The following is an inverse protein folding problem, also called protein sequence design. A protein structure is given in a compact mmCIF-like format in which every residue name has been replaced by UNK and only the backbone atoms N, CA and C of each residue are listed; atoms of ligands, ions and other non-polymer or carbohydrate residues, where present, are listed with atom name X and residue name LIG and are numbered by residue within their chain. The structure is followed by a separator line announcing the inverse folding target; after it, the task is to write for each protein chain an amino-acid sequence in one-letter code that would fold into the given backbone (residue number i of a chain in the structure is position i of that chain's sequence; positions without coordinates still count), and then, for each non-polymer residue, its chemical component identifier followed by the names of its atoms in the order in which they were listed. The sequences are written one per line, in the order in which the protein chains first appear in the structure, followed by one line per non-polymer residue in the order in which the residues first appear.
data_IF_454255453390
#
_entry.id   IF_454255453390
#
_cell.length_a   1.000
_cell.length_b   1.000
_cell.length_c   1.000
_cell.angle_alpha   90.00
_cell.angle_beta   90.00
_cell.angle_gamma   90.00
#
_symmetry.space_group_name_H-M   'P 1'
#
loop_
_entity.id
_entity.type
_entity.pdbx_description
1 polymer ?
#
# COMPACT_ATOMS: atom_id res chain seq x y z
N UNK A 1 18.60 -5.14 7.25
CA UNK A 1 18.04 -4.31 6.06
C UNK A 1 17.13 -3.05 6.60
N UNK A 2 17.58 -2.40 5.76
CA UNK A 2 16.93 -0.93 5.85
C UNK A 2 15.51 -1.24 5.42
N UNK A 3 14.50 -0.98 6.44
CA UNK A 3 12.80 -0.75 5.87
C UNK A 3 12.67 0.19 4.85
N UNK A 4 12.38 -0.29 3.76
CA UNK A 4 11.93 0.97 2.72
C UNK A 4 10.49 1.87 2.73
N UNK A 5 10.46 2.96 2.87
CA UNK A 5 9.32 3.64 3.30
C UNK A 5 8.49 3.69 1.64
N UNK A 6 7.37 3.35 2.45
CA UNK A 6 6.12 4.19 0.78
C UNK A 6 5.57 4.63 1.07
N UNK A 7 4.94 5.70 0.33
CA UNK A 7 3.66 6.86 0.47
C UNK A 7 2.63 6.15 -0.42
N UNK A 8 1.34 6.09 0.05
CA UNK A 8 0.01 5.44 -0.16
C UNK A 8 -0.63 6.34 -0.44
N UNK A 9 -1.21 7.01 -2.01
CA UNK A 9 -2.23 7.86 -1.91
C UNK A 9 -3.78 7.11 -2.80
N UNK A 10 -4.60 7.41 -2.07
CA UNK A 10 -5.65 7.20 -2.84
C UNK A 10 -6.42 7.75 -3.88
N UNK A 11 -7.02 6.88 -4.60
CA UNK A 11 -7.18 7.65 -6.17
C UNK A 11 -8.63 7.06 -6.50
N UNK A 12 -10.18 7.16 -5.62
CA UNK A 12 -11.17 6.69 -5.69
C UNK A 12 -10.84 5.04 -5.67
N UNK A 13 -11.31 4.26 -5.91
CA UNK A 13 -10.84 2.52 -5.52
C UNK A 13 -9.50 1.98 -5.82
N UNK A 14 -8.35 2.80 -6.57
CA UNK A 14 -7.20 2.54 -6.28
C UNK A 14 -6.23 3.39 -5.54
N UNK A 15 -5.22 2.31 -5.53
CA UNK A 15 -4.25 2.72 -4.37
C UNK A 15 -3.01 2.81 -5.41
N UNK A 16 -2.01 4.38 -5.41
CA UNK A 16 -1.13 4.84 -5.61
C UNK A 16 -0.01 4.37 -4.62
N UNK A 17 0.71 3.50 -5.08
CA UNK A 17 1.84 3.45 -3.56
C UNK A 17 3.47 3.74 -4.27
N UNK A 18 4.21 4.66 -3.59
CA UNK A 18 5.50 5.08 -4.04
C UNK A 18 6.45 5.14 -3.35
N UNK A 19 7.31 3.99 -3.65
CA UNK A 19 8.34 3.81 -2.79
C UNK A 19 9.90 5.32 -2.84
N UNK A 20 10.15 5.55 -1.52
CA UNK A 20 11.81 6.38 -1.40
C UNK A 20 13.04 6.31 -2.05
N UNK A 21 12.60 4.95 -3.12
CA UNK A 21 13.62 4.34 -4.38
C UNK A 21 12.87 4.67 -5.63
N UNK A 22 11.84 5.57 -5.67
CA UNK A 22 11.42 5.43 -7.34
C UNK A 22 10.62 4.45 -7.71
N UNK A 23 9.93 3.37 -6.76
CA UNK A 23 9.54 2.06 -7.70
C UNK A 23 7.76 2.63 -7.32
N UNK A 24 6.80 2.50 -8.34
CA UNK A 24 5.97 2.90 -7.82
C UNK A 24 4.62 1.69 -8.73
N UNK A 25 3.40 1.59 -7.84
CA UNK A 25 2.49 0.82 -8.43
C UNK A 25 0.71 1.14 -8.39
N UNK A 26 0.29 0.80 -8.91
CA UNK A 26 -1.64 0.93 -8.78
C UNK A 26 -2.06 -0.56 -8.51
N UNK A 27 -2.54 -0.45 -7.15
CA UNK A 27 -3.55 -1.26 -6.82
C UNK A 27 -4.74 -1.16 -6.10
N UNK A 28 -5.62 -2.07 -6.40
CA UNK A 28 -7.12 -2.13 -6.29
C UNK A 28 -7.24 -1.96 -4.40
N UNK A 29 -7.77 -1.23 -3.72
CA UNK A 29 -7.43 -1.13 -2.39
C UNK A 29 -8.20 -2.10 -1.93
N UNK A 30 -9.25 -3.39 -2.56
CA UNK A 30 -9.94 -4.29 -2.16
C UNK A 30 -8.78 -5.54 -2.50
N UNK A 31 -7.85 -5.38 -3.20
CA UNK A 31 -6.79 -6.33 -3.15
C UNK A 31 -5.78 -6.06 -1.95
N UNK A 32 -5.09 -4.68 -1.29
CA UNK A 32 -4.49 -4.30 -0.52
C UNK A 32 -5.15 -4.95 0.35
N UNK A 33 -6.53 -4.56 0.78
CA UNK A 33 -7.33 -5.51 2.07
C UNK A 33 -7.53 -6.39 2.12
N UNK A 34 -7.34 -7.29 0.96
CA UNK A 34 -6.87 -8.46 1.57
C UNK A 34 -5.91 -9.26 1.64
N UNK A 35 -4.81 -8.64 1.17
CA UNK A 35 -3.33 -8.96 1.17
C UNK A 35 -3.11 -8.07 3.28
N UNK A 36 -3.52 -7.32 3.82
CA UNK A 36 -3.61 -6.74 4.89
C UNK A 36 -4.23 -8.25 6.14
N UNK A 37 -5.31 -8.17 5.55
CA UNK A 37 -6.15 -9.62 6.34
C UNK A 37 -5.31 -10.97 6.41
N UNK A 38 -4.68 -11.42 5.20
CA UNK A 38 -4.27 -12.70 4.88
C UNK A 38 -2.93 -12.74 5.82
N UNK A 39 -2.09 -11.51 5.52
CA UNK A 39 -1.03 -11.62 5.97
C UNK A 39 -0.67 -10.81 7.52
N UNK A 40 -1.58 -10.64 7.96
CA UNK A 40 -1.98 -9.64 8.92
C UNK A 40 -0.85 -8.41 8.97
N UNK A 41 -0.73 -7.68 7.85
CA UNK A 41 0.52 -6.43 7.74
C UNK A 41 -0.30 -5.03 8.35
N UNK A 42 0.55 -4.98 8.72
CA UNK A 42 0.38 -3.28 9.70
C UNK A 42 0.64 -2.22 8.71
N UNK A 43 -0.25 -1.58 8.16
CA UNK A 43 0.05 -0.49 6.97
C UNK A 43 -0.62 0.52 7.42
N UNK A 44 0.26 1.72 7.79
CA UNK A 44 0.00 3.32 7.55
C UNK A 44 -0.92 3.83 6.98
N UNK A 45 -1.78 4.37 6.74
CA UNK A 45 -2.92 5.55 6.09
C UNK A 45 -3.85 5.06 5.21
N UNK A 46 -3.85 3.62 5.22
CA UNK A 46 -5.02 3.02 4.56
C UNK A 46 -5.52 2.16 5.89
N UNK A 47 -7.35 2.44 5.77
CA UNK A 47 -7.93 1.57 6.40
C UNK A 47 -8.42 0.67 5.71
N UNK A 48 -8.08 -0.55 5.91
CA UNK A 48 -8.72 -1.76 5.64
C UNK A 48 -9.18 -2.22 7.43
#
# INVERSE_FOLDING_TARGET
MKKEKAIIEKWGKILYIKTETGKEALVPEEDLCNLIERFKLEVDGVKC
#
